data_IF_859636176415
#
_entry.id   IF_859636176415
#
_cell.length_a   1.000
_cell.length_b   1.000
_cell.length_c   1.000
_cell.angle_alpha   90.00
_cell.angle_beta   90.00
_cell.angle_gamma   90.00
#
_symmetry.space_group_name_H-M   'P 1'
#
loop_
_entity.id
_entity.type
_entity.pdbx_description
1 polymer ?
#
# COMPACT_ATOMS: atom_id res chain seq x y z
N UNK A 1 -2.68 21.34 -13.78
CA UNK A 1 -3.55 20.31 -12.70
C UNK A 1 -3.83 20.92 -11.34
N UNK A 2 -4.74 20.98 -10.50
CA UNK A 2 -5.44 21.97 -9.58
C UNK A 2 -4.87 21.49 -8.28
N UNK A 3 -3.68 21.90 -7.90
CA UNK A 3 -2.94 21.84 -6.66
C UNK A 3 -3.79 21.72 -5.30
N UNK A 4 -5.39 21.64 -5.46
CA UNK A 4 -5.74 21.47 -4.00
C UNK A 4 -6.44 19.91 -4.69
N UNK A 5 -5.80 19.03 -5.23
CA UNK A 5 -5.56 17.70 -5.13
C UNK A 5 -5.87 17.52 -3.27
N UNK A 6 -6.89 17.07 -2.98
CA UNK A 6 -7.16 18.17 -1.11
C UNK A 6 -6.53 16.69 -0.21
N UNK A 7 -5.86 17.85 0.63
CA UNK A 7 -5.31 17.26 1.67
C UNK A 7 -6.40 15.69 2.42
N UNK A 8 -7.82 16.19 2.52
CA UNK A 8 -8.62 15.45 2.65
C UNK A 8 -8.29 14.12 1.77
N UNK A 9 -8.72 14.20 0.58
CA UNK A 9 -8.95 13.03 -0.29
C UNK A 9 -7.46 12.01 -0.08
N UNK A 10 -5.88 12.63 -0.09
CA UNK A 10 -5.06 12.22 0.61
C UNK A 10 -4.91 11.15 1.76
N UNK A 11 -5.69 12.06 2.86
CA UNK A 11 -5.57 10.83 3.94
C UNK A 11 -6.85 10.38 4.24
N UNK A 12 -8.34 10.46 2.47
CA UNK A 12 -8.81 9.19 2.82
C UNK A 12 -8.19 8.26 2.27
N UNK A 13 -6.96 8.35 1.11
CA UNK A 13 -6.56 7.30 0.17
C UNK A 13 -5.93 6.97 1.49
N UNK A 14 -4.83 7.15 2.13
CA UNK A 14 -4.26 7.32 3.38
C UNK A 14 -5.03 5.67 3.90
N UNK A 15 -6.36 6.24 4.89
CA UNK A 15 -6.88 5.55 5.43
C UNK A 15 -7.75 3.41 4.64
N UNK A 16 -7.52 4.06 3.00
CA UNK A 16 -7.88 2.97 2.66
C UNK A 16 -6.62 1.97 2.52
N UNK A 17 -5.05 3.07 2.55
CA UNK A 17 -4.22 1.83 2.05
C UNK A 17 -4.17 0.86 4.17
N UNK A 18 -4.55 1.77 5.23
CA UNK A 18 -4.49 1.09 6.51
C UNK A 18 -5.38 0.14 6.39
N UNK A 19 -6.48 0.17 6.19
CA UNK A 19 -7.56 -0.79 6.12
C UNK A 19 -7.05 -1.85 4.80
N UNK A 20 -6.45 -1.85 3.63
CA UNK A 20 -5.94 -3.20 3.22
C UNK A 20 -4.98 -3.72 3.52
N UNK A 21 -3.86 -2.95 4.43
CA UNK A 21 -2.46 -3.39 5.15
C UNK A 21 -3.30 -4.66 6.24
N UNK A 22 -4.10 -3.77 7.19
CA UNK A 22 -5.03 -4.69 8.35
C UNK A 22 -5.54 -6.25 7.37
N UNK A 23 -5.98 -6.08 5.96
CA UNK A 23 -6.51 -7.26 5.92
C UNK A 23 -5.62 -8.39 5.33
N UNK A 24 -4.75 -7.88 5.34
CA UNK A 24 -3.47 -8.37 4.44
C UNK A 24 -2.87 -9.48 6.12
N UNK A 25 -2.58 -8.46 7.02
CA UNK A 25 -2.64 -9.05 8.41
C UNK A 25 -3.36 -9.95 8.32
N UNK A 26 -4.59 -9.79 8.30
CA UNK A 26 -5.59 -11.32 8.98
C UNK A 26 -5.64 -12.15 8.24
N UNK A 27 -5.30 -12.19 6.91
CA UNK A 27 -5.54 -13.61 6.06
C UNK A 27 -3.55 -14.24 6.26
N UNK A 28 -3.09 -13.09 6.93
CA UNK A 28 -1.85 -13.90 7.19
C UNK A 28 -1.87 -14.87 8.45
N UNK A 29 -2.76 -14.06 9.13
CA UNK A 29 -3.01 -14.89 11.21
C UNK A 29 -4.09 -16.02 10.16
N UNK A 30 -4.96 -15.70 9.51
CA UNK A 30 -5.35 -17.16 8.79
C UNK A 30 -4.74 -18.48 8.22
N UNK A 31 -3.49 -17.57 7.37
CA UNK A 31 -2.55 -18.94 7.00
C UNK A 31 -1.87 -19.72 7.98
N UNK A 32 -1.63 -18.92 9.13
CA UNK A 32 -0.84 -19.08 9.86
C UNK A 32 -1.68 -20.25 10.92
N UNK A 33 -2.85 -20.00 11.30
CA UNK A 33 -3.56 -20.86 11.66
C UNK A 33 -4.05 -21.86 11.33
N UNK A 34 -4.13 -22.02 9.77
CA UNK A 34 -4.36 -23.13 9.41
C UNK A 34 -2.79 -24.01 9.07
N UNK A 35 -1.80 -23.61 9.49
CA UNK A 35 -0.41 -24.32 9.49
C UNK A 35 0.62 -24.04 7.91
N UNK A 36 -0.40 -23.41 7.59
CA UNK A 36 0.45 -22.37 6.31
C UNK A 36 1.59 -21.44 6.53
N UNK A 37 2.66 -21.79 7.07
CA UNK A 37 3.62 -20.78 7.33
C UNK A 37 4.49 -20.35 6.09
N UNK A 38 4.10 -20.49 5.13
CA UNK A 38 4.81 -20.09 3.71
C UNK A 38 3.98 -19.26 2.91
N UNK A 39 2.05 -19.36 3.02
CA UNK A 39 1.19 -18.45 2.53
C UNK A 39 1.52 -17.33 3.81
N UNK A 40 1.30 -17.51 4.99
CA UNK A 40 1.39 -16.52 6.29
C UNK A 40 2.68 -15.11 5.71
N UNK A 41 3.73 -15.87 5.42
CA UNK A 41 5.39 -14.96 5.58
C UNK A 41 4.69 -14.36 4.53
N UNK A 42 4.08 -14.17 3.30
CA UNK A 42 3.83 -13.98 1.78
C UNK A 42 2.80 -12.79 2.26
N UNK A 43 1.42 -13.06 2.87
CA UNK A 43 0.60 -11.81 3.82
C UNK A 43 1.34 -11.07 4.36
N UNK A 44 2.40 -11.58 5.36
CA UNK A 44 3.00 -10.51 6.52
C UNK A 44 4.27 -9.37 5.33
N UNK A 45 4.82 -9.94 4.73
CA UNK A 45 5.86 -9.31 3.75
C UNK A 45 4.64 -8.57 2.95
N UNK A 46 3.80 -8.82 2.40
CA UNK A 46 3.25 -7.47 1.39
C UNK A 46 2.46 -6.52 2.85
N UNK A 47 1.97 -6.95 3.58
CA UNK A 47 1.18 -5.77 4.01
C UNK A 47 2.50 -4.75 5.24
N UNK A 48 4.06 -5.46 5.14
CA UNK A 48 4.85 -4.63 5.49
C UNK A 48 5.16 -3.48 4.26
N UNK A 49 5.45 -4.28 3.19
CA UNK A 49 5.69 -2.97 1.49
C UNK A 49 4.24 -1.93 1.65
N UNK A 50 3.06 -2.91 1.86
CA UNK A 50 2.28 -1.42 1.59
C UNK A 50 2.00 -0.70 3.30
N UNK A 51 2.69 -0.80 4.29
CA UNK A 51 3.15 -0.13 4.64
C UNK A 51 4.00 0.98 4.88
N UNK A 52 5.11 0.50 4.36
CA UNK A 52 6.46 1.25 4.11
C UNK A 52 5.71 2.45 2.81
N UNK A 53 5.30 1.73 1.85
CA UNK A 53 4.52 3.23 0.55
C UNK A 53 3.79 4.09 1.56
N UNK A 54 2.40 3.39 2.70
CA UNK A 54 1.93 4.41 3.01
C UNK A 54 2.89 5.19 4.19
N UNK A 55 3.62 4.96 4.56
CA UNK A 55 4.59 5.72 5.32
C UNK A 55 5.38 6.73 4.55
N UNK A 56 5.76 6.15 3.49
CA UNK A 56 6.93 7.38 2.48
C UNK A 56 5.64 8.37 2.23
N UNK A 57 4.53 8.17 1.93
CA UNK A 57 3.47 8.87 1.19
C UNK A 57 3.00 9.86 2.45
N UNK A 58 3.09 9.53 3.69
CA UNK A 58 2.56 9.90 5.00
C UNK A 58 3.48 11.15 5.07
N UNK A 59 4.65 10.75 4.88
CA UNK A 59 5.92 12.13 5.21
C UNK A 59 6.02 12.61 4.59
N UNK A 60 5.69 12.64 2.94
CA UNK A 60 5.80 13.33 1.66
C UNK A 60 7.16 12.89 1.18
N UNK A 61 7.40 11.50 1.63
CA UNK A 61 8.89 11.03 0.88
C UNK A 61 8.34 10.42 -0.55
N UNK A 62 7.86 11.15 -1.57
CA UNK A 62 7.50 10.12 -2.61
C UNK A 62 8.17 10.22 -3.61
N UNK A 63 9.58 10.12 -3.65
CA UNK A 63 10.34 9.57 -4.79
C UNK A 63 10.48 8.27 -3.77
N UNK A 64 11.04 8.30 -2.44
CA UNK A 64 10.96 6.86 -2.27
C UNK A 64 9.59 5.61 -2.61
N UNK A 65 7.97 6.22 -1.75
CA UNK A 65 7.19 5.92 -2.08
C UNK A 65 6.84 5.20 -3.63
N UNK A 66 7.46 5.84 -4.05
CA UNK A 66 7.57 5.88 -6.20
C UNK A 66 8.34 4.41 -6.42
N UNK A 67 9.41 4.57 -6.02
CA UNK A 67 10.28 3.87 -6.11
C UNK A 67 10.00 2.24 -5.67
N UNK A 68 9.46 1.63 -4.44
CA UNK A 68 8.97 0.42 -3.33
C UNK A 68 7.60 0.39 -4.66
N UNK A 69 6.55 0.94 -4.92
CA UNK A 69 5.76 0.88 -5.89
C UNK A 69 6.69 -0.07 -6.88
N UNK A 70 7.33 0.73 -8.12
CA UNK A 70 7.55 0.06 -8.95
C UNK A 70 8.03 -1.28 -8.84
N UNK A 71 8.60 -1.58 -7.47
CA UNK A 71 9.77 -2.71 -7.11
C UNK A 71 8.01 -3.75 -6.56
N UNK A 72 7.39 -3.70 -6.58
CA UNK A 72 5.35 -4.43 -5.56
C UNK A 72 5.18 -5.12 -7.29
N UNK A 73 5.19 -6.57 -6.57
CA UNK A 73 4.32 -7.43 -7.19
C UNK A 73 2.77 -6.88 -7.82
N UNK A 74 1.98 -7.53 -8.79
CA UNK A 74 0.99 -6.81 -9.29
C UNK A 74 -0.21 -6.99 -8.24
N UNK A 75 -0.42 -7.89 -7.50
CA UNK A 75 -1.05 -7.90 -6.94
C UNK A 75 -1.32 -7.59 -5.46
N UNK A 76 -0.26 -7.03 -4.82
CA UNK A 76 -0.13 -6.38 -3.87
C UNK A 76 -0.19 -4.66 -4.56
N UNK A 77 0.43 -4.04 -6.06
CA UNK A 77 -0.04 -2.85 -6.51
C UNK A 77 -1.57 -2.48 -6.40
N UNK A 78 -2.24 -3.39 -6.85
CA UNK A 78 -3.87 -3.45 -6.56
C UNK A 78 -4.42 -2.45 -5.74
N UNK A 79 -3.71 -2.49 -4.58
CA UNK A 79 -4.42 -2.22 -3.20
C UNK A 79 -4.36 -1.23 -3.09
N UNK A 80 -3.13 -0.15 -3.75
CA UNK A 80 -2.86 1.29 -3.73
C UNK A 80 -4.04 1.75 -4.45
N UNK A 81 -4.21 3.14 -3.73
CA UNK A 81 -5.48 3.37 -4.24
C UNK A 81 -5.26 4.23 -5.73
N UNK A 82 -5.74 4.32 -6.64
CA UNK A 82 -5.21 4.83 -7.95
C UNK A 82 -5.12 6.18 -7.85
N UNK A 83 -5.60 6.93 -7.44
CA UNK A 83 -5.43 8.59 -6.92
C UNK A 83 -4.18 8.76 -6.11
N UNK A 84 -3.80 8.05 -5.26
CA UNK A 84 -2.21 7.93 -4.85
C UNK A 84 -1.15 7.47 -6.18
N UNK A 85 -1.50 6.26 -6.96
CA UNK A 85 -0.89 4.90 -7.51
C UNK A 85 -0.73 7.18 -9.16
N UNK A 86 -1.47 7.72 -9.13
CA UNK A 86 -1.45 8.68 -10.73
C UNK A 86 -1.08 9.95 -10.13
N UNK A 87 -0.96 10.16 -8.97
CA UNK A 87 0.17 11.11 -8.10
C UNK A 87 1.29 10.91 -8.18
N UNK A 88 1.84 9.42 -7.88
CA UNK A 88 3.00 9.51 -8.34
C UNK A 88 3.44 9.43 -9.75
N UNK A 89 3.45 8.51 -10.48
CA UNK A 89 2.98 8.48 -11.62
C UNK A 89 2.03 9.14 -12.76
N UNK A 90 1.91 10.07 -12.84
CA UNK A 90 1.41 11.36 -13.85
C UNK A 90 1.19 10.90 -15.40
N UNK A 91 2.43 10.69 -15.73
CA UNK A 91 2.36 10.07 -17.01
C UNK A 91 2.30 8.52 -17.65
N UNK A 92 1.87 7.54 -16.66
CA UNK A 92 1.27 6.46 -16.96
C UNK A 92 -0.10 6.26 -16.90
#
# INVERSE_FOLDING_TARGET
MNGKTNKRTIAAHLRRMDLAIRNWQLEGEKAARRGDADLAGTYARDAEDLQAIRDAYARGELDSARGMIDSLDTIVRDQIPMQLYYHLFPNR
#
